data_IF_800851953820
#
_entry.id   IF_800851953820
#
_cell.length_a   1.000
_cell.length_b   1.000
_cell.length_c   1.000
_cell.angle_alpha   90.00
_cell.angle_beta   90.00
_cell.angle_gamma   90.00
#
_symmetry.space_group_name_H-M   'P 1'
#
loop_
_entity.id
_entity.type
_entity.pdbx_description
1 polymer ?
#
# COMPACT_ATOMS: atom_id res chain seq x y z
N UNK A 1 27.92 -18.78 7.94
CA UNK A 1 27.68 -17.67 8.98
C UNK A 1 27.42 -16.05 8.58
N UNK A 2 26.11 -16.11 8.54
CA UNK A 2 25.99 -13.94 8.00
C UNK A 2 26.35 -13.87 8.74
N UNK A 3 26.79 -12.64 8.82
CA UNK A 3 27.99 -11.52 10.08
C UNK A 3 25.53 -10.48 10.14
N UNK A 4 25.84 -10.63 11.48
CA UNK A 4 24.31 -10.01 11.88
C UNK A 4 24.89 -8.35 12.23
N UNK A 5 25.77 -7.62 11.58
CA UNK A 5 26.28 -6.33 11.26
C UNK A 5 26.01 -6.06 10.07
N UNK A 6 25.94 -7.02 8.83
CA UNK A 6 25.87 -6.54 7.63
C UNK A 6 24.14 -6.91 7.48
N UNK A 7 23.87 -7.75 7.56
CA UNK A 7 22.90 -7.62 7.44
C UNK A 7 21.58 -6.65 8.03
N UNK A 8 22.26 -5.66 9.41
CA UNK A 8 21.67 -4.67 10.17
C UNK A 8 22.01 -3.76 9.33
N UNK A 9 23.22 -3.30 9.29
CA UNK A 9 23.14 -2.44 8.02
C UNK A 9 22.42 -2.43 6.69
N UNK A 10 22.22 -3.18 6.05
CA UNK A 10 21.42 -3.85 4.60
C UNK A 10 20.16 -3.53 5.15
N UNK A 11 19.77 -3.79 6.43
CA UNK A 11 18.21 -3.58 6.40
C UNK A 11 17.77 -2.10 6.34
N UNK A 12 19.00 -1.43 7.14
CA UNK A 12 18.87 -0.25 7.58
C UNK A 12 18.85 0.96 5.88
N UNK A 13 19.72 0.21 5.38
CA UNK A 13 19.97 1.28 4.45
C UNK A 13 18.08 0.92 3.34
N UNK A 14 18.06 0.15 3.06
CA UNK A 14 16.88 -0.87 2.87
C UNK A 14 15.72 0.30 3.35
N UNK A 15 15.22 0.18 4.49
CA UNK A 15 13.70 1.06 5.14
C UNK A 15 14.52 2.40 4.65
N UNK A 16 15.60 3.01 4.99
CA UNK A 16 15.78 4.65 4.45
C UNK A 16 15.78 4.94 2.73
N UNK A 17 15.87 3.68 2.18
CA UNK A 17 15.94 3.74 0.42
C UNK A 17 14.28 3.67 0.44
N UNK A 18 13.53 2.98 1.22
CA UNK A 18 12.19 2.98 0.98
C UNK A 18 11.24 3.72 1.43
N UNK A 19 11.71 4.32 2.74
CA UNK A 19 10.74 5.23 3.27
C UNK A 19 10.51 6.65 2.38
N UNK A 20 11.39 7.44 2.22
CA UNK A 20 11.69 8.73 2.02
C UNK A 20 10.86 8.92 0.13
N UNK A 21 11.12 8.23 -0.46
CA UNK A 21 10.33 8.04 -1.97
C UNK A 21 9.13 7.29 -1.35
N UNK A 22 8.57 6.47 -0.77
CA UNK A 22 7.51 6.16 -0.63
C UNK A 22 6.44 7.83 0.13
N UNK A 23 6.69 8.50 0.84
CA UNK A 23 6.28 9.89 1.45
C UNK A 23 6.06 10.62 0.38
N UNK A 24 7.31 11.09 -0.59
CA UNK A 24 7.57 11.65 -1.92
C UNK A 24 6.22 11.59 -2.42
N UNK A 25 6.03 10.23 -2.89
CA UNK A 25 4.80 9.34 -4.21
C UNK A 25 3.42 9.80 -3.38
N UNK A 26 3.77 9.49 -2.12
CA UNK A 26 2.01 9.83 -1.89
C UNK A 26 1.94 10.61 -1.55
N UNK A 27 2.55 12.30 -1.49
CA UNK A 27 2.22 13.38 -1.02
C UNK A 27 1.90 13.85 -2.63
N UNK A 28 3.28 13.38 -3.59
CA UNK A 28 2.83 13.81 -5.18
C UNK A 28 1.94 13.57 -5.38
N UNK A 29 1.22 12.19 -5.38
CA UNK A 29 -0.24 11.63 -5.97
C UNK A 29 -1.01 12.50 -5.33
N UNK A 30 -1.55 12.52 -3.76
CA UNK A 30 -1.94 13.22 -3.09
C UNK A 30 -2.59 14.41 -3.61
N UNK A 31 -1.25 15.46 -3.89
CA UNK A 31 -1.50 17.02 -4.54
C UNK A 31 -1.90 17.18 -5.61
N UNK A 32 -1.36 16.09 -6.45
CA UNK A 32 -1.70 15.73 -8.05
C UNK A 32 -3.60 15.26 -8.73
N UNK A 33 -3.87 14.52 -7.82
CA UNK A 33 -5.17 13.85 -8.00
C UNK A 33 -5.76 14.41 -7.00
N UNK A 34 -6.19 15.53 -6.08
CA UNK A 34 -6.55 16.20 -4.92
C UNK A 34 -8.18 16.54 -5.75
N UNK A 35 -8.05 17.31 -6.74
CA UNK A 35 -9.03 17.38 -7.12
C UNK A 35 -10.38 16.43 -7.75
N UNK A 36 -9.68 15.67 -8.16
CA UNK A 36 -10.47 13.90 -8.42
C UNK A 36 -11.25 13.03 -7.25
N UNK A 37 -10.20 13.33 -5.88
CA UNK A 37 -9.93 12.93 -5.10
C UNK A 37 -11.48 11.84 -4.48
N UNK A 38 -12.36 12.68 -4.87
CA UNK A 38 -13.96 12.38 -4.50
C UNK A 38 -14.04 11.16 -5.35
N UNK A 39 -14.08 11.55 -6.67
CA UNK A 39 -14.49 10.79 -7.85
C UNK A 39 -13.85 9.45 -8.00
N UNK A 40 -12.44 9.54 -7.44
CA UNK A 40 -11.45 8.49 -7.41
C UNK A 40 -12.11 7.40 -6.57
N UNK A 41 -12.33 8.24 -5.43
CA UNK A 41 -12.69 7.38 -3.98
C UNK A 41 -13.86 6.60 -4.17
N UNK A 42 -14.94 6.86 -5.23
CA UNK A 42 -16.30 6.41 -5.09
C UNK A 42 -15.99 5.35 -6.58
N UNK A 43 -15.55 5.98 -7.14
CA UNK A 43 -15.18 4.88 -8.47
C UNK A 43 -14.08 3.34 -7.33
N UNK A 44 -13.15 3.43 -7.00
CA UNK A 44 -12.53 2.36 -6.34
C UNK A 44 -13.49 1.75 -5.33
N UNK A 45 -14.37 2.33 -4.44
CA UNK A 45 -15.59 1.89 -3.26
C UNK A 45 -16.69 1.11 -4.14
N UNK A 46 -16.79 1.66 -5.09
CA UNK A 46 -18.18 1.27 -6.02
C UNK A 46 -17.91 -0.29 -6.28
N UNK A 47 -16.40 -0.70 -6.83
CA UNK A 47 -16.20 -1.44 -7.35
C UNK A 47 -15.18 -3.22 -6.27
N UNK A 48 -15.39 -2.23 -4.98
CA UNK A 48 -14.82 -3.09 -3.86
C UNK A 48 -15.66 -4.19 -3.24
N UNK A 49 -14.74 -5.61 -3.13
CA UNK A 49 -15.53 -6.67 -2.75
C UNK A 49 -16.66 -6.27 -1.83
N UNK A 50 -18.18 -6.64 -1.83
CA UNK A 50 -18.99 -6.40 -1.26
C UNK A 50 -18.99 -6.68 0.01
N UNK A 51 -17.99 -8.34 0.88
CA UNK A 51 -17.59 -8.18 2.22
C UNK A 51 -16.76 -7.40 2.78
N UNK A 52 -15.78 -6.62 2.47
CA UNK A 52 -15.22 -5.11 2.26
C UNK A 52 -15.38 -3.99 2.16
N UNK A 53 -16.89 -3.19 1.11
CA UNK A 53 -16.77 -2.60 1.07
C UNK A 53 -16.93 -1.52 2.00
N UNK A 54 -17.70 -1.35 3.02
CA UNK A 54 -17.87 -0.60 4.40
C UNK A 54 -16.64 -0.10 4.55
N UNK A 55 -15.84 -1.03 5.05
CA UNK A 55 -14.15 -1.16 5.36
C UNK A 55 -13.49 -0.19 4.65
N UNK A 56 -13.24 -0.65 3.62
CA UNK A 56 -12.57 0.24 2.23
C UNK A 56 -12.99 1.71 2.38
N UNK A 57 -14.47 2.27 2.49
CA UNK A 57 -14.66 3.20 2.68
C UNK A 57 -14.13 3.95 3.76
N UNK A 58 -14.01 3.32 5.01
CA UNK A 58 -13.58 3.35 6.55
C UNK A 58 -12.16 4.11 6.17
N UNK A 59 -11.53 3.13 5.86
CA UNK A 59 -10.03 3.40 5.52
C UNK A 59 -9.54 4.51 4.67
N UNK A 60 -10.69 4.76 3.22
CA UNK A 60 -10.02 5.55 2.39
C UNK A 60 -10.98 6.95 2.93
N UNK A 61 -11.89 7.12 4.05
CA UNK A 61 -12.09 8.45 4.33
C UNK A 61 -11.10 8.74 5.59
N UNK A 62 -10.69 8.32 6.26
CA UNK A 62 -10.10 8.44 7.76
C UNK A 62 -8.54 8.54 7.88
N UNK A 63 -8.02 7.61 6.89
CA UNK A 63 -6.67 7.92 6.58
C UNK A 63 -6.02 9.26 6.02
N UNK A 64 -5.20 9.72 6.57
CA UNK A 64 -4.07 11.10 6.14
C UNK A 64 -3.95 11.26 4.47
N UNK A 65 -3.56 9.77 4.80
CA UNK A 65 -3.26 9.38 2.84
C UNK A 65 -4.65 8.62 2.46
N UNK A 66 -5.01 9.14 2.02
CA UNK A 66 -6.13 8.45 0.81
C UNK A 66 -5.60 7.81 -0.24
N UNK A 67 -4.74 8.04 -0.51
CA UNK A 67 -3.37 7.29 -1.78
C UNK A 67 -3.27 6.31 -1.19
N UNK A 68 -2.66 6.26 0.16
CA UNK A 68 -1.85 4.83 0.36
C UNK A 68 -3.29 4.18 1.12
N UNK A 69 -4.08 4.78 1.62
CA UNK A 69 -5.43 3.71 2.24
C UNK A 69 -6.02 2.69 0.56
N UNK A 70 -5.72 3.25 -0.39
CA UNK A 70 -6.43 3.01 -1.37
C UNK A 70 -5.80 1.85 -2.44
N UNK A 71 -4.06 1.85 -1.87
CA UNK A 71 -3.56 0.71 -2.27
C UNK A 71 -3.07 -0.49 -1.56
N UNK A 72 -4.16 -0.38 -0.58
CA UNK A 72 -4.39 -2.05 0.35
C UNK A 72 -3.92 -2.97 0.20
N UNK A 73 -5.04 -3.30 -1.00
CA UNK A 73 -4.61 -4.24 -1.64
C UNK A 73 -3.35 -4.98 -2.24
N UNK A 74 -2.31 -4.02 -2.54
CA UNK A 74 -1.04 -4.15 -3.13
C UNK A 74 0.27 -4.52 -1.80
N UNK A 75 -0.19 -4.03 -1.07
CA UNK A 75 0.20 -4.27 0.69
C UNK A 75 0.38 -6.22 0.90
N UNK A 76 1.21 -6.64 1.22
CA UNK A 76 1.64 -7.69 1.62
C UNK A 76 0.47 -8.44 2.47
N UNK A 77 0.51 -7.72 3.96
CA UNK A 77 -0.20 -8.03 4.74
C UNK A 77 -1.77 -7.73 4.18
N UNK A 78 -1.94 -6.38 3.64
CA UNK A 78 -3.83 -6.41 3.43
C UNK A 78 -4.11 -7.27 2.16
N UNK A 79 -3.14 -7.70 1.38
CA UNK A 79 -3.98 -9.04 0.39
C UNK A 79 -3.75 -9.92 1.14
N UNK A 80 -2.93 -10.44 1.99
CA UNK A 80 -3.48 -11.58 2.93
C UNK A 80 -4.88 -11.30 3.85
N UNK A 81 -4.79 -9.97 4.07
CA UNK A 81 -6.46 -9.99 4.94
C UNK A 81 -7.11 -10.06 4.66
N UNK A 82 -7.31 -9.78 3.11
CA UNK A 82 -8.04 -9.80 1.98
C UNK A 82 -8.82 -10.66 1.60
N UNK A 83 -7.93 -11.86 1.53
CA UNK A 83 -8.14 -13.24 1.03
C UNK A 83 -8.14 -13.90 2.23
N UNK A 84 -7.38 -14.18 3.05
CA UNK A 84 -8.05 -15.41 4.34
C UNK A 84 -8.92 -14.77 5.42
N UNK A 85 -8.48 -13.80 6.09
CA UNK A 85 -9.72 -13.28 6.84
C UNK A 85 -10.73 -12.65 6.45
N UNK A 86 -11.25 -11.84 5.46
CA UNK A 86 -12.50 -11.23 4.37
C UNK A 86 -12.72 -12.50 4.01
N UNK A 87 -12.00 -13.21 3.37
CA UNK A 87 -12.50 -14.89 2.39
C UNK A 87 -12.97 -13.86 1.68
N UNK A 88 -12.37 -13.21 1.01
CA UNK A 88 -12.36 -12.65 -0.39
C UNK A 88 -11.98 -13.31 -1.64
N UNK A 89 -12.69 -13.55 -2.24
CA UNK A 89 -12.75 -14.44 -3.97
C UNK A 89 -11.56 -13.66 -4.79
N UNK A 90 -10.92 -14.94 -5.61
CA UNK A 90 -9.36 -14.13 -6.42
C UNK A 90 -9.84 -13.28 -7.39
N UNK A 91 -11.21 -13.53 -7.99
CA UNK A 91 -12.37 -13.06 -9.14
C UNK A 91 -12.48 -11.82 -8.67
N UNK A 92 -13.03 -11.26 -7.06
CA UNK A 92 -13.40 -10.05 -7.09
C UNK A 92 -12.06 -9.30 -6.53
N UNK A 93 -10.86 -9.57 -5.86
CA UNK A 93 -10.19 -8.78 -6.23
C UNK A 93 -9.35 -8.51 -7.34
N UNK A 94 -9.49 -9.69 -8.23
CA UNK A 94 -8.74 -8.92 -9.85
C UNK A 94 -9.65 -8.21 -10.02
N UNK A 95 -11.08 -8.07 -10.36
CA UNK A 95 -11.99 -7.41 -10.55
C UNK A 95 -11.67 -5.67 -9.85
N UNK A 96 -11.53 -6.24 -8.74
CA UNK A 96 -11.07 -4.81 -7.81
C UNK A 96 -9.77 -3.94 -8.72
N UNK A 97 -8.50 -4.72 -8.60
CA UNK A 97 -7.32 -4.51 -9.17
C UNK A 97 -7.67 -3.84 -10.21
N UNK A 98 -8.03 -4.26 -11.40
CA UNK A 98 -8.26 -3.95 -12.35
C UNK A 98 -9.37 -2.27 -12.51
N UNK A 99 -10.15 -1.91 -11.71
CA UNK A 99 -10.64 -0.64 -11.45
C UNK A 99 -9.91 -0.16 -10.60
N UNK A 100 -9.02 -0.39 -10.11
CA UNK A 100 -8.06 0.74 -9.35
C UNK A 100 -6.97 1.03 -10.72
N UNK A 101 -6.56 0.10 -11.26
CA UNK A 101 -5.70 0.41 -12.43
C UNK A 101 -6.19 1.25 -13.40
N UNK A 102 -7.27 0.87 -13.69
CA UNK A 102 -8.51 2.24 -14.48
C UNK A 102 -8.93 3.51 -13.87
N UNK A 103 -8.91 3.50 -12.87
CA UNK A 103 -9.20 4.64 -11.98
C UNK A 103 -7.62 5.97 -11.54
N UNK A 104 -6.80 5.16 -11.55
CA UNK A 104 -5.74 5.60 -11.61
C UNK A 104 -5.01 5.68 -12.87
N UNK A 105 -4.64 5.49 -13.89
CA UNK A 105 -4.64 5.39 -15.32
C UNK A 105 -3.35 5.70 -15.28
N UNK A 106 -2.72 6.74 -15.93
CA UNK A 106 -1.24 7.13 -16.12
C UNK A 106 -0.20 7.03 -14.48
N UNK A 107 -1.28 7.27 -13.73
CA UNK A 107 -0.82 7.47 -12.38
C UNK A 107 -0.52 6.15 -11.19
N UNK A 108 -1.14 4.98 -11.90
CA UNK A 108 -1.15 3.64 -11.35
C UNK A 108 0.48 3.35 -11.08
N UNK A 109 1.49 3.63 -11.75
CA UNK A 109 2.63 2.78 -11.59
C UNK A 109 3.08 3.67 -10.53
N UNK A 110 3.04 4.92 -10.41
CA UNK A 110 3.18 5.35 -8.73
C UNK A 110 2.44 5.18 -8.02
N UNK A 111 1.56 4.72 -8.10
CA UNK A 111 0.78 3.89 -6.91
C UNK A 111 1.27 2.48 -6.20
N UNK A 112 1.66 1.66 -7.43
CA UNK A 112 1.81 0.76 -7.49
C UNK A 112 3.24 0.66 -6.99
N UNK A 113 4.86 1.24 -7.46
CA UNK A 113 5.62 2.01 -6.53
C UNK A 113 5.80 2.19 -5.27
N UNK A 114 5.13 2.83 -5.20
CA UNK A 114 4.78 3.22 -3.25
C UNK A 114 3.94 2.08 -2.59
N UNK A 115 3.20 1.19 -3.35
CA UNK A 115 2.75 0.30 -2.43
C UNK A 115 3.95 -1.03 -2.26
N UNK A 116 5.05 -0.96 -3.03
CA UNK A 116 6.10 -1.98 -3.12
C UNK A 116 7.05 -1.36 -2.43
N UNK A 117 7.46 0.21 -2.43
CA UNK A 117 8.58 0.61 -1.17
C UNK A 117 7.78 0.49 -0.13
N UNK A 118 6.08 0.82 0.48
CA UNK A 118 5.48 0.51 1.69
C UNK A 118 6.02 -1.09 2.32
N UNK A 119 6.01 -1.78 1.64
CA UNK A 119 6.32 -3.63 1.21
C UNK A 119 7.70 -3.69 1.79
N UNK A 120 8.62 -3.07 1.37
CA UNK A 120 10.16 -3.12 1.18
C UNK A 120 10.08 -2.52 2.93
N UNK A 121 9.90 -1.23 3.28
CA UNK A 121 9.51 -0.52 4.44
C UNK A 121 9.42 -1.26 5.93
N UNK A 122 7.98 -2.02 5.46
CA UNK A 122 7.14 -3.22 6.51
C UNK A 122 8.06 -4.06 6.86
N UNK A 123 8.77 -4.99 6.22
CA UNK A 123 9.30 -6.11 6.22
C UNK A 123 10.80 -6.07 6.92
N UNK A 124 11.59 -4.91 6.20
CA UNK A 124 13.20 -4.59 6.68
C UNK A 124 13.03 -3.95 7.79
N UNK A 125 11.98 -2.74 8.14
CA UNK A 125 11.76 -2.31 9.72
C UNK A 125 11.92 -3.33 10.54
N UNK A 126 11.38 -4.20 11.36
CA UNK A 126 11.70 -5.20 12.01
C UNK A 126 12.89 -5.81 12.60
N UNK A 127 13.42 -6.10 10.98
CA UNK A 127 14.72 -6.85 11.12
C UNK A 127 16.05 -5.70 11.02
N UNK A 128 15.84 -4.84 11.38
CA UNK A 128 16.51 -3.58 11.50
C UNK A 128 16.79 -3.13 13.02
N UNK A 129 15.15 -2.66 13.75
CA UNK A 129 14.92 -2.82 15.40
C UNK A 129 15.71 -4.50 15.88
N UNK A 130 15.05 -5.67 15.34
CA UNK A 130 15.75 -6.79 16.55
C UNK A 130 17.18 -6.54 16.32
N UNK A 131 18.20 -6.23 14.96
CA UNK A 131 19.61 -6.31 15.36
C UNK A 131 19.83 -4.86 15.62
N UNK A 132 19.41 -4.18 16.40
CA UNK A 132 19.82 -2.89 16.57
C UNK A 132 19.93 -2.70 18.24
N UNK A 133 18.82 -3.38 18.43
CA UNK A 133 18.65 -3.38 20.37
C UNK A 133 18.27 -4.74 20.78
N UNK A 134 18.82 -5.96 20.65
CA UNK A 134 18.45 -7.54 20.88
C UNK A 134 19.75 -7.94 20.52
#
# INVERSE_FOLDING_TARGET
>A
MIDFEILRNFAGIMVVLSIFPFFIINIYLSVILRKNKRTMMIDILRNAPFKFKERAKFMLEVNMSWVFASSAMYLWFGYLMLRFIWKIPSDEMYCWHLNIKKTYGNYFGALFLSALLANIWMSFFPIFILFTYV
#
